data_IF_667934549543
#
_entry.id   IF_667934549543
#
_cell.length_a   1.000
_cell.length_b   1.000
_cell.length_c   1.000
_cell.angle_alpha   90.00
_cell.angle_beta   90.00
_cell.angle_gamma   90.00
#
_symmetry.space_group_name_H-M   'P 1'
#
loop_
_entity.id
_entity.type
_entity.pdbx_description
1 polymer ?
#
# COMPACT_ATOMS: atom_id res chain seq x y z
N UNK A 1 25.43 2.07 -9.00
CA UNK A 1 24.69 3.60 -9.68
C UNK A 1 23.57 3.92 -9.36
N UNK A 2 23.98 5.06 -9.29
CA UNK A 2 22.81 6.45 -8.49
C UNK A 2 21.80 6.32 -9.06
N UNK A 3 20.68 6.38 -8.39
CA UNK A 3 19.02 6.94 -9.13
C UNK A 3 18.32 7.75 -7.95
N UNK A 4 17.76 7.91 -8.67
CA UNK A 4 16.41 8.75 -7.90
C UNK A 4 15.29 8.10 -7.54
N UNK A 5 14.81 7.77 -6.51
CA UNK A 5 13.55 7.66 -6.57
C UNK A 5 12.38 8.78 -5.75
N UNK A 6 11.01 9.18 -6.68
CA UNK A 6 10.42 10.15 -6.59
C UNK A 6 8.89 9.86 -6.03
N UNK A 7 8.52 10.09 -4.68
CA UNK A 7 7.49 9.55 -4.22
C UNK A 7 6.57 10.98 -4.00
N UNK A 8 4.94 10.50 -4.26
CA UNK A 8 4.10 11.79 -4.15
C UNK A 8 2.69 11.06 -3.90
N UNK A 9 2.07 12.01 -3.08
CA UNK A 9 1.07 11.45 -2.55
C UNK A 9 -0.37 12.50 -2.36
N UNK A 10 -1.70 11.71 -2.92
CA UNK A 10 -2.93 12.76 -3.27
C UNK A 10 -3.88 11.77 -2.35
N UNK A 11 -4.82 12.81 -1.65
CA UNK A 11 -5.95 12.31 -1.56
C UNK A 11 -7.01 12.42 -2.16
N UNK A 12 -7.86 12.11 -2.88
CA UNK A 12 -9.35 12.11 -3.78
C UNK A 12 -10.55 11.28 -3.39
N UNK A 13 -10.95 11.62 -2.92
CA UNK A 13 -12.93 10.72 -2.76
C UNK A 13 -12.90 9.24 -1.87
N UNK A 14 -11.99 9.42 -0.83
CA UNK A 14 -11.78 8.23 0.39
C UNK A 14 -10.81 7.60 0.00
N UNK A 15 -10.30 7.93 -1.58
CA UNK A 15 -8.83 6.99 -1.98
C UNK A 15 -7.77 7.74 -1.46
N UNK A 16 -6.45 7.60 -1.33
CA UNK A 16 -5.36 7.38 -1.11
C UNK A 16 -4.28 7.22 -2.53
N UNK A 17 -4.02 8.33 -3.27
CA UNK A 17 -2.78 7.73 -4.64
C UNK A 17 -1.53 8.39 -4.26
N UNK A 18 -0.94 7.23 -4.62
CA UNK A 18 0.43 6.82 -4.01
C UNK A 18 0.98 6.62 -5.44
N UNK A 19 2.24 8.06 -5.91
CA UNK A 19 2.82 7.54 -7.55
C UNK A 19 4.66 7.64 -6.95
N UNK A 20 5.17 6.67 -7.24
CA UNK A 20 6.75 6.46 -6.94
C UNK A 20 7.39 5.87 -8.40
N UNK A 21 7.45 6.52 -9.12
CA UNK A 21 8.71 6.86 -10.08
C UNK A 21 10.26 6.83 -9.60
N UNK A 22 10.74 6.60 -10.87
CA UNK A 22 12.67 6.77 -10.87
C UNK A 22 12.95 8.07 -11.97
N UNK A 23 11.38 8.75 -12.72
CA UNK A 23 11.21 10.28 -13.27
C UNK A 23 10.58 10.78 -12.75
N UNK A 24 10.63 12.06 -12.21
CA UNK A 24 9.83 13.23 -11.58
C UNK A 24 8.54 13.53 -12.60
N UNK A 25 9.15 13.36 -13.70
CA UNK A 25 7.35 13.88 -14.68
C UNK A 25 6.65 12.85 -14.85
N UNK A 26 7.29 11.60 -14.88
CA UNK A 26 6.19 11.00 -14.53
C UNK A 26 5.28 10.80 -13.59
N UNK A 27 5.93 10.96 -12.29
CA UNK A 27 5.56 11.29 -10.83
C UNK A 27 4.02 11.86 -11.00
N UNK A 28 4.80 12.82 -11.34
CA UNK A 28 3.46 14.24 -11.40
C UNK A 28 2.86 13.76 -12.24
N UNK A 29 3.11 13.41 -13.77
CA UNK A 29 2.02 13.41 -14.41
C UNK A 29 1.02 12.40 -14.21
N UNK A 30 1.09 11.39 -13.41
CA UNK A 30 0.25 10.33 -12.97
C UNK A 30 -0.52 10.70 -12.14
N UNK A 31 0.16 11.57 -10.85
CA UNK A 31 -1.07 11.82 -9.71
C UNK A 31 -1.51 13.21 -10.08
N UNK A 32 -1.60 13.89 -10.67
CA UNK A 32 -1.95 15.34 -10.96
C UNK A 32 -1.82 16.33 -10.40
N UNK A 33 -1.81 17.18 -10.63
CA UNK A 33 -1.45 18.92 -10.03
C UNK A 33 -2.10 18.66 -8.44
N UNK A 34 -1.39 19.62 -7.53
CA UNK A 34 -1.16 19.80 -6.06
C UNK A 34 -1.11 18.40 -5.30
N UNK A 35 -0.56 17.83 -5.59
CA UNK A 35 0.02 16.56 -5.28
C UNK A 35 1.44 16.76 -3.81
N UNK A 36 1.40 16.06 -2.59
CA UNK A 36 2.54 16.58 -1.78
C UNK A 36 3.79 15.47 -2.12
N UNK A 37 5.02 16.24 -2.56
CA UNK A 37 6.04 15.61 -3.25
C UNK A 37 6.75 15.47 -1.31
N UNK A 38 7.11 13.51 -1.38
CA UNK A 38 8.28 13.42 -0.81
C UNK A 38 9.65 14.01 -1.16
N UNK A 39 10.41 14.42 -0.51
CA UNK A 39 12.20 14.66 -1.01
C UNK A 39 12.25 13.45 -1.91
N UNK A 40 13.10 13.67 -2.92
CA UNK A 40 13.44 12.54 -3.75
C UNK A 40 14.48 11.72 -3.05
N UNK A 41 14.46 10.49 -2.83
CA UNK A 41 15.45 9.33 -2.88
C UNK A 41 16.15 9.40 -3.18
N UNK A 42 17.47 9.53 -2.97
CA UNK A 42 18.77 9.48 -3.70
C UNK A 42 19.03 7.79 -3.44
N UNK A 43 19.65 6.98 -4.14
CA UNK A 43 19.81 5.38 -3.63
C UNK A 43 20.96 5.32 -4.77
N UNK A 44 21.91 4.71 -4.18
CA UNK A 44 23.39 3.98 -4.85
C UNK A 44 23.07 2.64 -5.13
N UNK A 45 22.15 1.90 -6.37
CA UNK A 45 21.79 0.50 -6.19
C UNK A 45 23.23 -0.26 -6.39
N UNK A 46 23.22 -1.26 -5.82
CA UNK A 46 24.58 -2.56 -5.35
C UNK A 46 24.32 -3.16 -7.33
N UNK A 47 25.56 -3.59 -7.88
CA UNK A 47 25.66 -4.40 -8.92
C UNK A 47 24.56 -5.70 -8.88
N UNK A 48 24.92 -6.46 -7.66
CA UNK A 48 24.17 -7.27 -7.38
C UNK A 48 22.33 -7.19 -7.37
N UNK A 49 21.95 -8.32 -8.49
CA UNK A 49 20.41 -7.57 -8.47
C UNK A 49 19.23 -7.62 -7.03
N UNK A 50 20.04 -9.02 -6.30
CA UNK A 50 19.18 -9.29 -5.21
C UNK A 50 19.30 -8.25 -4.32
N UNK A 51 20.67 -7.63 -4.00
CA UNK A 51 20.82 -6.70 -3.34
C UNK A 51 20.02 -5.65 -3.66
N UNK A 52 20.27 -4.88 -4.81
CA UNK A 52 19.87 -3.94 -5.68
C UNK A 52 17.71 -4.69 -5.45
N UNK A 53 17.24 -5.20 -5.17
CA UNK A 53 16.18 -5.52 -5.05
C UNK A 53 15.69 -5.16 -3.30
N UNK A 54 16.47 -5.59 -2.64
CA UNK A 54 16.32 -5.76 -1.13
C UNK A 54 16.37 -3.94 -0.79
N UNK A 55 17.49 -3.01 -1.14
CA UNK A 55 17.58 -1.51 -1.36
C UNK A 55 16.24 -1.50 -1.34
N UNK A 56 15.81 -0.99 -2.49
CA UNK A 56 14.71 -0.60 -3.08
C UNK A 56 13.14 -0.82 -2.44
N UNK A 57 13.69 -2.32 -1.75
CA UNK A 57 12.41 -2.98 -1.02
C UNK A 57 12.45 -1.62 0.13
N UNK A 58 13.39 -1.81 0.72
CA UNK A 58 13.56 -1.31 2.23
C UNK A 58 13.48 -0.31 2.25
N UNK A 59 13.98 0.93 1.25
CA UNK A 59 13.93 2.51 1.08
C UNK A 59 12.06 2.60 1.00
N UNK A 60 11.88 2.20 -0.23
CA UNK A 60 10.46 2.40 -0.78
C UNK A 60 9.62 2.26 0.51
N UNK A 61 9.08 0.85 1.20
CA UNK A 61 8.61 0.55 1.73
C UNK A 61 8.77 1.60 3.13
N UNK A 62 10.01 1.96 3.87
CA UNK A 62 9.79 2.78 4.97
C UNK A 62 9.44 4.14 4.74
N UNK A 63 9.88 4.88 2.90
CA UNK A 63 9.45 5.96 3.10
C UNK A 63 7.80 6.13 3.07
N UNK A 64 7.05 5.04 2.52
CA UNK A 64 5.27 5.26 2.34
C UNK A 64 5.51 4.70 3.74
N UNK A 65 5.91 4.04 5.02
CA UNK A 65 5.40 3.73 6.04
C UNK A 65 6.01 5.15 6.87
N UNK A 66 7.03 5.85 6.76
CA UNK A 66 6.98 6.96 7.75
C UNK A 66 6.45 8.06 7.01
N UNK A 67 5.95 8.16 6.31
CA UNK A 67 5.45 9.67 5.50
C UNK A 67 4.22 9.79 4.63
N UNK A 68 3.38 8.35 4.41
CA UNK A 68 2.49 8.53 3.70
C UNK A 68 1.28 7.60 4.38
N UNK A 69 1.94 6.23 5.65
CA UNK A 69 0.60 6.25 6.27
C UNK A 69 -0.19 6.48 7.61
N UNK A 70 0.77 7.43 8.03
CA UNK A 70 0.10 8.36 8.59
C UNK A 70 -1.07 9.44 8.42
N UNK A 71 -1.33 9.61 7.16
CA UNK A 71 -2.09 10.55 6.61
C UNK A 71 -3.48 8.93 5.71
N UNK A 72 -3.12 7.96 6.13
CA UNK A 72 -3.99 6.89 5.48
C UNK A 72 -5.34 6.47 6.02
N UNK A 73 -5.31 6.91 7.81
CA UNK A 73 -6.57 6.21 8.44
C UNK A 73 -7.75 6.73 7.92
N UNK A 74 -8.06 7.76 6.94
CA UNK A 74 -9.54 7.78 6.63
C UNK A 74 -9.67 7.34 5.47
N UNK A 75 -9.24 6.57 4.68
CA UNK A 75 -8.94 6.27 3.41
C UNK A 75 -9.55 4.96 3.29
N UNK A 76 -10.61 4.12 1.98
CA UNK A 76 -10.71 3.34 2.09
C UNK A 76 -9.93 2.12 0.92
N UNK A 77 -9.18 3.32 0.64
CA UNK A 77 -8.87 2.51 -1.05
C UNK A 77 -7.36 2.88 -0.93
N UNK A 78 -6.48 2.56 -1.71
CA UNK A 78 -5.07 2.93 -1.57
C UNK A 78 -4.81 2.60 -3.39
N UNK A 79 -4.66 3.34 -3.68
CA UNK A 79 -3.75 3.19 -5.64
C UNK A 79 -2.30 3.65 -5.57
N UNK A 80 -1.36 2.20 -5.04
CA UNK A 80 0.01 2.75 -5.63
C UNK A 80 -0.09 2.24 -7.04
N UNK A 81 0.93 3.77 -8.16
CA UNK A 81 0.77 3.58 -9.14
C UNK A 81 3.14 3.94 -9.21
N UNK A 82 3.71 2.99 -10.25
CA UNK A 82 4.94 3.31 -10.38
C UNK A 82 5.42 2.35 -11.24
N UNK A 83 6.57 2.66 -11.74
CA UNK A 83 7.64 2.06 -12.75
C UNK A 83 7.85 0.32 -12.08
N UNK A 84 7.81 -0.12 -13.00
CA UNK A 84 7.90 -1.49 -13.15
C UNK A 84 8.69 -2.18 -12.45
N UNK A 85 9.83 -1.15 -12.69
CA UNK A 85 11.34 -1.53 -12.81
C UNK A 85 12.17 -0.77 -11.62
N UNK A 86 11.39 0.68 -11.45
CA UNK A 86 11.88 1.56 -10.40
C UNK A 86 13.18 2.16 -10.74
N UNK A 87 13.15 1.93 -12.01
CA UNK A 87 14.50 2.55 -12.56
C UNK A 87 15.54 1.89 -12.80
N UNK A 88 15.90 0.28 -12.02
CA UNK A 88 16.57 -0.72 -12.42
C UNK A 88 16.46 -1.01 -13.95
N UNK A 89 18.40 -1.24 -13.88
CA UNK A 89 18.54 -1.21 -15.68
C UNK A 89 18.45 -2.70 -16.48
N UNK A 90 17.83 -3.38 -15.49
CA UNK A 90 18.30 -4.69 -16.00
C UNK A 90 16.14 -5.10 -16.70
N UNK A 91 16.16 -5.29 -17.98
CA UNK A 91 15.34 -4.42 -18.69
C UNK A 91 14.11 -5.29 -18.96
N UNK A 92 14.12 -6.50 -18.08
CA UNK A 92 13.43 -7.82 -17.44
C UNK A 92 13.72 -8.19 -16.09
N UNK A 93 13.74 -7.23 -15.77
CA UNK A 93 13.73 -7.75 -13.82
C UNK A 93 13.20 -6.90 -13.75
N UNK A 94 11.89 -6.97 -12.72
CA UNK A 94 11.09 -6.89 -11.55
C UNK A 94 11.06 -6.65 -10.07
N UNK A 95 11.42 -5.74 -9.12
CA UNK A 95 11.03 -5.47 -7.65
C UNK A 95 10.09 -7.31 -7.08
N UNK A 96 10.34 -8.17 -6.71
CA UNK A 96 9.33 -8.78 -6.40
C UNK A 96 8.24 -8.09 -5.70
N UNK A 97 9.00 -7.41 -4.80
CA UNK A 97 7.90 -6.00 -3.80
C UNK A 97 6.57 -5.61 -4.06
N UNK A 98 7.16 -5.31 -5.40
CA UNK A 98 5.79 -4.72 -6.35
C UNK A 98 4.55 -5.44 -6.41
N UNK A 99 4.97 -6.64 -6.82
CA UNK A 99 4.15 -7.49 -7.36
C UNK A 99 3.01 -8.48 -6.04
N UNK A 100 3.84 -8.43 -5.36
CA UNK A 100 3.54 -9.12 -3.98
C UNK A 100 3.00 -8.08 -3.12
N UNK A 101 3.07 -8.80 -1.64
CA UNK A 101 1.96 -8.30 -0.73
C UNK A 101 2.73 -7.27 0.25
N UNK A 102 3.95 -7.03 -0.31
CA UNK A 102 4.40 -5.55 0.48
C UNK A 102 4.11 -4.87 0.88
N UNK A 103 3.25 -4.08 -0.34
CA UNK A 103 2.94 -2.84 -0.16
C UNK A 103 1.40 -2.76 0.77
N UNK A 104 0.64 -4.23 0.28
CA UNK A 104 -0.92 -4.53 1.06
C UNK A 104 -0.97 -4.60 2.45
N UNK A 105 0.51 -5.31 2.62
CA UNK A 105 0.55 -5.21 4.29
C UNK A 105 1.05 -4.10 5.11
N UNK A 106 1.34 -3.07 4.14
CA UNK A 106 1.68 -1.40 4.64
C UNK A 106 -0.11 -1.03 5.36
N UNK A 107 -1.10 -1.27 4.11
CA UNK A 107 -2.58 -0.86 4.07
C UNK A 107 -3.33 -1.82 4.37
N UNK A 108 -2.98 -2.61 5.75
CA UNK A 108 -3.99 -4.03 5.48
C UNK A 108 -5.50 -3.96 5.99
N UNK A 109 -5.99 -2.27 6.11
CA UNK A 109 -7.08 -1.99 6.37
C UNK A 109 -7.79 -1.02 5.02
N UNK A 110 -7.46 -1.39 4.33
CA UNK A 110 -7.49 -0.74 2.81
C UNK A 110 -7.70 -2.00 1.54
N UNK A 111 -8.14 -1.49 0.44
CA UNK A 111 -8.24 -2.24 -0.82
C UNK A 111 -6.80 -1.56 -1.15
N UNK A 112 -5.67 -2.31 -1.97
CA UNK A 112 -4.37 -1.77 -2.59
C UNK A 112 -5.09 -2.16 -3.94
N UNK A 113 -4.52 -1.06 -5.16
CA UNK A 113 -4.88 -1.21 -6.53
C UNK A 113 -3.45 -1.03 -6.75
N UNK A 114 -2.22 -1.92 -7.57
CA UNK A 114 -1.58 -1.97 -7.90
C UNK A 114 -0.98 -1.08 -9.58
N UNK A 115 -0.73 -0.31 -9.85
CA UNK A 115 -0.72 0.24 -11.46
C UNK A 115 0.99 0.61 -11.77
N UNK A 116 1.25 -0.54 -12.31
CA UNK A 116 2.72 -0.65 -12.29
C UNK A 116 2.48 -0.27 -13.97
N UNK A 117 4.42 0.47 -14.69
CA UNK A 117 4.09 0.52 -15.81
C UNK A 117 5.28 0.52 -16.35
N UNK A 118 5.47 0.87 -17.41
CA UNK A 118 6.59 0.79 -18.39
C UNK A 118 6.62 2.13 -19.47
N UNK A 119 7.43 2.54 -20.08
CA UNK A 119 7.54 3.05 -21.50
C UNK A 119 7.64 2.17 -22.60
N UNK A 120 7.58 0.75 -22.59
CA UNK A 120 7.85 -0.08 -23.66
C UNK A 120 7.11 -1.08 -23.19
N UNK A 121 6.27 -1.30 -24.65
CA UNK A 121 5.27 -2.51 -24.79
C UNK A 121 5.50 -3.56 -24.35
N UNK A 122 7.14 -4.10 -25.04
CA UNK A 122 7.38 -5.31 -24.80
C UNK A 122 7.74 -5.93 -23.30
N UNK A 123 8.48 -5.07 -22.75
CA UNK A 123 8.33 -4.93 -20.95
C UNK A 123 6.98 -5.16 -20.41
N UNK A 124 5.86 -4.81 -20.85
CA UNK A 124 4.59 -4.68 -20.22
C UNK A 124 4.09 -6.35 -20.32
N UNK A 125 4.29 -6.72 -21.83
CA UNK A 125 3.79 -7.56 -22.40
C UNK A 125 4.87 -9.01 -21.19
N UNK A 126 5.90 -9.07 -21.56
CA UNK A 126 6.98 -10.12 -20.89
C UNK A 126 6.25 -10.13 -19.28
N UNK A 127 6.62 -9.12 -18.55
CA UNK A 127 5.64 -9.08 -17.47
C UNK A 127 4.61 -9.53 -16.77
N UNK A 128 3.51 -9.38 -17.87
CA UNK A 128 2.55 -10.31 -17.84
C UNK A 128 2.09 -11.36 -18.03
N UNK A 129 3.52 -11.84 -19.05
CA UNK A 129 3.79 -13.85 -19.06
C UNK A 129 4.26 -14.47 -17.62
N UNK A 130 5.62 -13.08 -17.54
CA UNK A 130 6.55 -14.17 -16.06
C UNK A 130 5.93 -13.97 -15.01
N UNK A 131 5.31 -13.00 -14.72
CA UNK A 131 4.89 -13.03 -13.47
C UNK A 131 3.36 -13.25 -13.03
N UNK A 132 3.36 -13.91 -11.73
CA UNK A 132 1.71 -14.11 -11.07
C UNK A 132 1.28 -13.18 -10.80
N UNK A 133 0.37 -12.40 -11.82
CA UNK A 133 -0.44 -10.98 -11.58
C UNK A 133 -1.32 -11.47 -10.60
N UNK A 134 -1.26 -11.04 -9.15
CA UNK A 134 -2.52 -10.71 -8.27
C UNK A 134 -3.75 -9.78 -9.23
N UNK A 135 -4.98 -9.88 -8.68
CA UNK A 135 -6.13 -9.30 -9.23
C UNK A 135 -6.26 -7.50 -9.13
N UNK A 136 -5.50 -7.49 -8.31
CA UNK A 136 -5.32 -6.02 -7.63
C UNK A 136 -3.73 -5.72 -8.40
N UNK A 137 -3.39 -5.97 -9.07
CA UNK A 137 -2.06 -5.27 -9.93
C UNK A 137 -2.35 -5.35 -11.60
N UNK A 138 -2.67 -3.94 -12.08
CA UNK A 138 -2.37 -3.86 -13.35
C UNK A 138 -1.75 -3.54 -13.89
N UNK A 139 -0.52 -4.28 -14.63
CA UNK A 139 0.40 -3.72 -15.41
C UNK A 139 0.03 -2.90 -16.81
N UNK A 140 0.37 -1.45 -17.31
CA UNK A 140 0.15 -1.28 -18.19
C UNK A 140 1.56 -0.11 -19.26
N UNK A 141 1.30 0.39 -19.83
CA UNK A 141 2.12 1.70 -21.18
C UNK A 141 2.07 2.86 -20.09
N UNK A 142 3.06 3.72 -19.73
CA UNK A 142 3.15 4.14 -19.37
C UNK A 142 2.00 5.51 -19.58
N UNK A 143 1.90 5.83 -21.06
CA UNK A 143 0.65 6.72 -21.01
C UNK A 143 -1.10 6.43 -20.85
N UNK A 144 -1.34 5.06 -20.61
CA UNK A 144 -2.54 4.89 -19.92
C UNK A 144 -2.42 4.67 -18.46
N UNK A 145 -1.58 5.34 -17.91
CA UNK A 145 -1.96 5.41 -16.33
C UNK A 145 -2.86 5.78 -15.61
N UNK A 146 -2.48 7.32 -16.37
CA UNK A 146 -3.63 8.34 -16.19
C UNK A 146 -5.37 7.94 -15.95
N UNK A 147 -5.32 7.33 -17.26
CA UNK A 147 -6.62 6.98 -17.46
C UNK A 147 -7.04 5.58 -16.87
N UNK A 148 -5.88 4.62 -15.96
CA UNK A 148 -6.29 3.53 -15.51
C UNK A 148 -6.65 4.49 -14.12
N UNK A 149 -5.72 5.09 -13.38
CA UNK A 149 -6.24 5.91 -12.03
C UNK A 149 -7.79 6.26 -12.36
N UNK A 150 -7.84 7.10 -12.71
CA UNK A 150 -9.43 7.93 -13.32
C UNK A 150 -10.35 6.51 -13.69
N UNK A 151 -10.21 5.55 -14.15
CA UNK A 151 -11.22 4.79 -14.20
C UNK A 151 -11.69 4.05 -12.95
N UNK A 152 -10.47 3.51 -11.84
CA UNK A 152 -10.56 3.06 -10.59
C UNK A 152 -11.41 4.39 -9.68
N UNK A 153 -10.89 5.28 -9.71
CA UNK A 153 -11.44 6.45 -8.83
C UNK A 153 -13.05 6.49 -9.50
N UNK A 154 -13.58 6.30 -10.39
CA UNK A 154 -15.24 6.73 -10.71
C UNK A 154 -15.38 5.31 -10.16
N UNK A 155 -15.16 4.12 -10.09
CA UNK A 155 -15.76 2.90 -10.12
C UNK A 155 -15.51 3.12 -8.74
N UNK A 156 -14.55 3.23 -7.65
CA UNK A 156 -15.39 3.95 -6.39
C UNK A 156 -16.41 4.70 -5.89
N UNK A 157 -16.62 6.23 -6.67
CA UNK A 157 -17.48 7.05 -6.49
C UNK A 157 -19.17 5.68 -6.48
N UNK A 158 -19.62 5.10 -7.77
CA UNK A 158 -20.13 4.36 -8.35
C UNK A 158 -21.16 3.47 -7.26
N UNK A 159 -20.22 2.49 -6.42
CA UNK A 159 -20.35 2.15 -5.49
C UNK A 159 -20.56 2.91 -3.93
N UNK A 160 -20.97 4.06 -4.32
CA UNK A 160 -21.26 4.88 -2.75
C UNK A 160 -22.86 5.21 -3.13
N UNK A 161 -23.11 5.44 -4.35
CA UNK A 161 -24.72 6.02 -4.79
C UNK A 161 -25.50 4.62 -4.74
N UNK A 162 -25.22 3.39 -4.83
CA UNK A 162 -26.12 2.18 -4.92
C UNK A 162 -26.69 1.92 -3.46
N UNK A 163 -26.02 2.13 -2.18
CA UNK A 163 -26.33 1.81 -1.12
C UNK A 163 -27.09 2.84 -0.47
N UNK A 164 -27.63 4.24 -0.95
CA UNK A 164 -28.40 5.22 -0.57
C UNK A 164 -29.83 5.12 -1.01
N UNK A 165 -30.39 4.22 -1.92
CA UNK A 165 -31.59 4.44 -2.57
C UNK A 165 -32.29 3.02 -2.28
N UNK A 166 -31.92 2.39 -1.31
CA UNK A 166 -33.48 0.76 -0.87
C UNK A 166 -33.37 0.75 0.27
N UNK A 167 -33.72 2.24 0.93
CA UNK A 167 -35.04 2.46 2.30
C UNK A 167 -35.50 3.34 2.27
N UNK A 168 -36.20 3.12 1.23
CA UNK A 168 -37.95 4.07 1.01
C UNK A 168 -39.18 3.33 0.27
N UNK A 169 -39.43 2.47 0.31
CA UNK A 169 -40.85 1.58 0.46
C UNK A 169 -40.33 0.28 0.47
N UNK A 170 -40.96 -0.60 0.99
CA UNK A 170 -42.55 -0.81 0.83
C UNK A 170 -42.75 -1.48 2.49
N UNK A 171 -43.85 -1.35 3.04
CA UNK A 171 -45.25 -2.42 2.90
C UNK A 171 -45.01 -2.57 5.12
N UNK A 172 -45.63 -1.67 6.26
CA UNK A 172 -46.76 -2.43 6.95
C UNK A 172 -47.31 -3.64 6.45
N UNK A 173 -47.33 -4.41 7.87
CA UNK A 173 -48.25 -5.71 8.01
C UNK A 173 -47.93 -7.23 8.02
N UNK A 174 -47.64 -7.38 8.83
CA UNK A 174 -48.13 -8.77 9.56
C UNK A 174 -48.32 -8.83 10.96
N UNK A 175 -49.68 -9.75 11.63
CA UNK A 175 -49.50 -9.60 13.02
C UNK A 175 -49.60 -11.50 13.41
N UNK A 176 -49.06 -11.70 14.46
CA UNK A 176 -49.35 -12.91 15.00
C UNK A 176 -48.58 -14.10 14.55
N UNK A 177 -48.68 -15.03 14.72
CA UNK A 177 -48.36 -16.01 16.00
C UNK A 177 -47.15 -17.50 16.30
N UNK A 178 -47.26 -17.67 17.64
CA UNK A 178 -46.64 -19.24 17.70
C UNK A 178 -45.80 -19.36 18.65
N UNK A 179 -45.60 -19.48 20.18
CA UNK A 179 -45.31 -19.83 21.26
C UNK A 179 -44.62 -21.51 20.41
N UNK A 180 -43.43 -21.64 21.39
CA UNK A 180 -43.05 -22.63 22.08
C UNK A 180 -41.21 -22.46 22.41
N UNK A 181 -41.10 -22.24 23.55
CA UNK A 181 -39.98 -22.92 25.13
C UNK A 181 -39.20 -23.34 24.57
N UNK A 182 -38.28 -22.93 25.28
CA UNK A 182 -37.20 -23.61 26.63
C UNK A 182 -36.26 -24.27 25.70
N UNK A 183 -34.96 -23.94 25.95
CA UNK A 183 -34.03 -23.89 26.75
C UNK A 183 -32.89 -23.30 27.54
N UNK A 184 -33.04 -23.18 28.88
CA UNK A 184 -31.98 -22.72 29.56
C UNK A 184 -30.05 -23.49 29.12
N UNK A 185 -29.28 -22.55 28.76
CA UNK A 185 -27.95 -22.99 29.38
C UNK A 185 -27.66 -21.35 29.77
N UNK A 186 -27.25 -21.43 31.33
CA UNK A 186 -26.56 -20.38 31.62
C UNK A 186 -24.62 -20.88 32.12
N UNK A 187 -24.11 -19.32 31.98
CA UNK A 187 -22.97 -19.51 32.47
C UNK A 187 -21.72 -19.94 32.12
N UNK A 188 -20.40 -19.71 31.01
CA UNK A 188 -19.36 -19.01 32.10
C UNK A 188 -18.54 -18.29 30.78
N UNK A 189 -18.09 -17.46 31.90
CA UNK A 189 -17.03 -16.03 31.17
C UNK A 189 -15.25 -16.70 31.85
N UNK A 190 -14.56 -16.86 31.23
CA UNK A 190 -13.08 -17.13 32.17
C UNK A 190 -12.83 -15.67 31.94
N UNK A 191 -12.24 -15.79 33.48
CA UNK A 191 -11.66 -14.73 33.92
C UNK A 191 -10.40 -13.96 33.23
N UNK A 192 -9.95 -12.41 33.33
CA UNK A 192 -8.76 -11.52 32.95
C UNK A 192 -7.86 -12.18 33.59
N UNK A 193 -6.51 -12.42 33.18
CA UNK A 193 -5.44 -13.02 33.94
C UNK A 193 -4.53 -11.81 33.31
N UNK A 194 -4.61 -10.18 34.14
CA UNK A 194 -2.72 -9.39 34.02
C UNK A 194 -2.16 -10.23 34.25
N UNK A 195 -0.91 -10.30 33.52
CA UNK A 195 0.55 -10.71 34.39
C UNK A 195 1.15 -9.25 33.32
N UNK A 196 1.69 -9.02 34.66
CA UNK A 196 2.20 -7.99 35.32
C UNK A 196 3.66 -8.56 34.85
N UNK A 197 4.64 -8.02 34.12
CA UNK A 197 6.44 -8.16 33.67
C UNK A 197 6.62 -6.84 33.96
N UNK A 198 7.57 -7.00 35.07
CA UNK A 198 8.07 -6.13 35.72
C UNK A 198 9.50 -5.80 34.65
N UNK A 199 9.93 -4.11 34.62
CA UNK A 199 11.50 -3.91 34.31
C UNK A 199 12.46 -4.02 35.13
N UNK A 200 13.31 -4.52 34.10
CA UNK A 200 14.97 -4.89 35.44
C UNK A 200 15.70 -3.57 34.68
N UNK A 201 15.73 -2.96 35.72
CA UNK A 201 16.65 -2.34 35.36
C UNK A 201 18.52 -2.35 35.48
N UNK A 202 19.57 -2.45 34.30
CA UNK A 202 20.54 -2.70 34.27
C UNK A 202 21.28 -1.78 34.17
N UNK A 203 21.67 -0.52 34.35
CA UNK A 203 23.00 0.00 34.71
C UNK A 203 24.54 -1.24 34.37
N UNK A 204 24.79 -1.01 33.45
CA UNK A 204 26.11 -1.04 33.50
C UNK A 204 27.49 -0.11 33.13
N UNK A 205 27.94 0.92 34.11
CA UNK A 205 28.94 1.66 34.04
C UNK A 205 30.33 0.75 33.74
N UNK A 206 31.04 0.92 32.87
CA UNK A 206 32.32 0.53 32.81
C UNK A 206 33.41 1.18 32.48
N UNK A 207 34.41 1.38 33.60
CA UNK A 207 35.15 2.75 33.85
C UNK A 207 36.28 1.87 33.11
N UNK A 208 37.12 3.24 33.35
CA UNK A 208 38.86 3.34 32.83
C UNK A 208 39.93 3.23 31.48
N UNK A 209 40.17 4.19 31.64
CA UNK A 209 41.71 4.61 31.30
C UNK A 209 41.99 3.69 29.61
N UNK A 210 43.36 4.30 28.99
CA UNK A 210 44.10 5.09 29.19
C UNK A 210 44.33 6.43 28.16
N UNK A 211 44.84 7.09 28.35
CA UNK A 211 45.92 7.71 27.00
C UNK A 211 47.45 7.37 26.93
N UNK A 212 47.93 7.14 25.66
CA UNK A 212 49.22 6.58 25.49
C UNK A 212 50.08 7.20 24.53
N UNK A 213 50.79 8.48 24.84
CA UNK A 213 51.83 8.85 23.70
C UNK A 213 51.72 9.15 22.20
#
# INVERSE_FOLDING_TARGET
>A
MGIEIFIYSKTNNDTLIISCFHEKTAALSTIGPRSKPLEPIKLDLPDEKENAFAVLRETVIHAIQQKILPIANSVKQVIYAGDINLGYKGKKEYPPFLFGKDIDKLFSEQMVVKILVSSSQDVVEEAKKTLLIENNVVICIKTKAAAKIKSYLASAENKKSSVSAEVGAENSMNLASSLSEDRFFDIAKPKEKKSKIELADQSAEVSSKSPGS
#
